data_IF_787055129294
#
_entry.id   IF_787055129294
#
_cell.length_a   1.000
_cell.length_b   1.000
_cell.length_c   1.000
_cell.angle_alpha   90.00
_cell.angle_beta   90.00
_cell.angle_gamma   90.00
#
_symmetry.space_group_name_H-M   'P 1'
#
loop_
_entity.id
_entity.type
_entity.pdbx_description
1 polymer ?
#
# COMPACT_ATOMS: atom_id res chain seq x y z
N UNK A 1 -23.79 7.77 14.73
CA UNK A 1 -23.64 6.00 15.34
C UNK A 1 -22.40 5.32 15.50
N UNK A 2 -22.20 5.23 16.22
CA UNK A 2 -20.88 4.25 17.05
C UNK A 2 -20.52 2.83 16.77
N UNK A 3 -21.93 2.46 16.54
CA UNK A 3 -22.25 0.80 16.60
C UNK A 3 -21.60 0.00 15.80
N UNK A 4 -21.81 0.72 14.44
CA UNK A 4 -20.54 0.07 13.53
C UNK A 4 -19.18 -0.03 13.50
N UNK A 5 -18.31 1.02 14.51
CA UNK A 5 -17.10 0.95 14.90
C UNK A 5 -16.51 -0.11 16.14
N UNK A 6 -17.46 -0.30 17.02
CA UNK A 6 -17.51 -1.47 17.77
C UNK A 6 -18.18 -3.00 17.84
N UNK A 7 -18.56 -3.35 16.48
CA UNK A 7 -19.27 -4.47 15.67
C UNK A 7 -18.23 -5.18 15.28
N UNK A 8 -17.57 -6.28 15.77
CA UNK A 8 -16.49 -7.27 15.62
C UNK A 8 -16.12 -7.67 14.48
N UNK A 9 -17.38 -7.55 13.29
CA UNK A 9 -17.02 -7.96 11.74
C UNK A 9 -17.63 -6.91 11.02
N UNK A 10 -18.27 -5.74 11.30
CA UNK A 10 -18.77 -4.83 10.51
C UNK A 10 -17.57 -4.16 9.62
N UNK A 11 -16.73 -3.64 10.11
CA UNK A 11 -15.39 -3.10 9.46
C UNK A 11 -15.03 -4.30 8.11
N UNK A 12 -14.67 -5.18 8.76
CA UNK A 12 -14.06 -6.27 8.06
C UNK A 12 -15.04 -6.97 6.77
N UNK A 13 -16.41 -7.10 6.87
CA UNK A 13 -17.60 -7.26 6.07
C UNK A 13 -17.33 -5.96 4.79
N UNK A 14 -17.58 -4.50 5.55
CA UNK A 14 -17.59 -3.75 4.84
C UNK A 14 -15.94 -3.53 3.62
N UNK A 15 -14.96 -3.87 4.15
CA UNK A 15 -13.81 -3.85 3.75
C UNK A 15 -13.52 -4.50 2.35
N UNK A 16 -14.42 -5.78 2.94
CA UNK A 16 -14.08 -6.88 1.90
C UNK A 16 -15.14 -6.26 0.67
N UNK A 17 -16.44 -5.87 0.95
CA UNK A 17 -17.57 -5.88 -0.09
C UNK A 17 -16.84 -4.25 -1.05
N UNK A 18 -16.29 -3.17 -0.45
CA UNK A 18 -15.48 -2.46 -1.07
C UNK A 18 -13.97 -2.97 -1.94
N UNK A 19 -13.39 -4.11 -1.75
CA UNK A 19 -12.22 -4.24 -1.95
C UNK A 19 -13.09 -5.66 -3.60
N UNK A 20 -14.04 -5.90 -3.09
CA UNK A 20 -14.89 -6.78 -4.30
C UNK A 20 -15.08 -5.29 -5.09
N UNK A 21 -16.21 -4.89 -5.19
CA UNK A 21 -16.63 -4.38 -5.63
C UNK A 21 -15.76 -3.16 -6.70
N UNK A 22 -14.61 -2.86 -6.01
CA UNK A 22 -13.24 -2.51 -6.83
C UNK A 22 -13.04 -3.42 -8.01
N UNK A 23 -12.47 -5.14 -7.39
CA UNK A 23 -12.27 -5.69 -8.35
C UNK A 23 -13.21 -5.90 -9.54
N UNK A 24 -14.58 -6.13 -9.33
CA UNK A 24 -15.84 -6.48 -10.07
C UNK A 24 -15.67 -5.06 -11.09
N UNK A 25 -15.42 -3.91 -10.90
CA UNK A 25 -15.32 -2.40 -11.61
C UNK A 25 -14.30 -3.08 -12.46
N UNK A 26 -13.17 -2.74 -11.95
CA UNK A 26 -12.18 -3.18 -12.52
C UNK A 26 -12.07 -4.80 -13.40
N UNK A 27 -12.54 -5.44 -13.20
CA UNK A 27 -12.90 -6.88 -14.38
C UNK A 27 -13.74 -6.30 -15.32
N UNK A 28 -14.81 -5.46 -15.08
CA UNK A 28 -15.77 -5.21 -16.07
C UNK A 28 -15.12 -4.20 -17.04
N UNK A 29 -14.89 -3.09 -16.54
CA UNK A 29 -13.36 -2.27 -17.98
C UNK A 29 -13.01 -3.51 -18.60
N UNK A 30 -12.53 -4.67 -17.77
CA UNK A 30 -11.53 -5.17 -18.58
C UNK A 30 -12.20 -6.26 -20.07
N UNK A 31 -13.04 -6.49 -19.16
CA UNK A 31 -13.89 -7.74 -20.17
C UNK A 31 -14.36 -6.48 -21.20
N UNK A 32 -14.90 -5.65 -20.83
CA UNK A 32 -15.67 -4.20 -21.75
C UNK A 32 -14.59 -3.60 -23.02
N UNK A 33 -13.84 -3.66 -22.93
CA UNK A 33 -12.15 -3.74 -23.85
C UNK A 33 -12.46 -4.34 -24.90
N UNK A 34 -12.75 -3.87 -26.23
CA UNK A 34 -12.84 -4.25 -27.54
C UNK A 34 -11.91 -5.30 -27.83
N UNK A 35 -10.76 -5.25 -27.30
CA UNK A 35 -9.32 -6.32 -27.20
C UNK A 35 -10.13 -7.98 -26.83
N UNK A 36 -10.81 -7.70 -25.47
CA UNK A 36 -10.79 -8.60 -24.73
C UNK A 36 -11.33 -10.27 -25.54
N UNK A 37 -11.96 -10.30 -25.93
CA UNK A 37 -12.42 -11.32 -27.03
C UNK A 37 -11.21 -12.22 -27.72
N UNK A 38 -10.19 -11.30 -28.28
CA UNK A 38 -9.30 -10.93 -29.04
C UNK A 38 -7.87 -11.71 -28.06
N UNK A 39 -7.92 -11.28 -27.15
CA UNK A 39 -6.50 -11.41 -26.01
C UNK A 39 -7.12 -13.07 -25.45
N UNK A 40 -8.47 -13.08 -25.12
CA UNK A 40 -8.99 -14.42 -24.39
C UNK A 40 -8.73 -15.75 -25.01
N UNK A 41 -9.02 -15.51 -26.06
CA UNK A 41 -8.53 -16.67 -27.77
C UNK A 41 -7.55 -16.64 -27.91
N UNK A 42 -6.47 -15.88 -27.59
CA UNK A 42 -4.61 -15.83 -28.15
C UNK A 42 -4.53 -16.27 -26.49
N UNK A 43 -4.78 -16.03 -25.51
CA UNK A 43 -4.36 -16.77 -24.76
C UNK A 43 -5.04 -18.10 -24.26
N UNK A 44 -5.62 -19.11 -24.64
CA UNK A 44 -6.16 -20.22 -24.74
C UNK A 44 -5.12 -20.89 -26.02
N UNK A 45 -4.61 -20.46 -26.89
CA UNK A 45 -3.93 -20.38 -28.78
C UNK A 45 -2.19 -20.69 -27.94
N UNK A 46 -2.20 -20.24 -26.58
CA UNK A 46 -0.77 -19.83 -26.05
C UNK A 46 0.10 -21.33 -25.88
N UNK A 47 0.72 -21.96 -25.64
CA UNK A 47 1.28 -23.55 -25.21
C UNK A 47 1.83 -23.36 -24.01
N UNK A 48 1.69 -24.29 -22.92
CA UNK A 48 1.88 -24.00 -21.67
C UNK A 48 3.63 -24.13 -21.70
N UNK A 49 3.83 -25.00 -22.75
CA UNK A 49 5.71 -25.30 -22.54
C UNK A 49 6.43 -23.84 -23.27
N UNK A 50 5.82 -22.86 -24.28
CA UNK A 50 5.80 -22.06 -24.42
C UNK A 50 6.37 -21.04 -23.39
N UNK A 51 5.35 -20.99 -22.36
CA UNK A 51 5.18 -19.73 -20.85
C UNK A 51 6.09 -20.27 -19.95
N UNK A 52 6.74 -21.68 -19.73
CA UNK A 52 7.47 -22.29 -18.94
C UNK A 52 8.98 -21.78 -20.15
N UNK A 53 8.91 -21.83 -21.05
CA UNK A 53 10.20 -21.46 -21.86
C UNK A 53 10.65 -20.15 -21.12
N UNK A 54 9.33 -19.34 -21.47
CA UNK A 54 9.65 -17.75 -21.78
C UNK A 54 10.26 -17.40 -20.00
N UNK A 55 9.29 -18.21 -19.42
CA UNK A 55 9.60 -17.95 -17.63
C UNK A 55 10.73 -18.18 -16.94
N UNK A 56 11.74 -19.62 -17.51
CA UNK A 56 12.91 -19.69 -17.63
C UNK A 56 14.07 -19.21 -18.06
N UNK A 57 13.79 -18.11 -19.12
CA UNK A 57 14.46 -17.21 -20.15
C UNK A 57 14.70 -15.97 -19.53
N UNK A 58 13.41 -15.87 -18.50
CA UNK A 58 13.39 -14.77 -18.14
C UNK A 58 14.15 -14.46 -16.59
N UNK A 59 14.03 -15.75 -15.61
CA UNK A 59 14.80 -15.70 -14.85
C UNK A 59 16.40 -15.98 -15.13
N UNK A 60 16.36 -16.31 -16.26
CA UNK A 60 18.55 -16.29 -16.46
C UNK A 60 19.26 -14.99 -17.00
N UNK A 61 17.64 -14.05 -16.81
CA UNK A 61 18.04 -12.51 -17.63
C UNK A 61 19.15 -12.46 -18.89
N UNK A 62 18.79 -13.66 -19.78
CA UNK A 62 18.94 -13.08 -20.83
C UNK A 62 18.72 -12.17 -22.08
N UNK A 63 18.92 -11.62 -22.88
CA UNK A 63 18.70 -10.53 -23.45
C UNK A 63 17.21 -10.57 -23.91
N UNK A 64 16.25 -9.83 -23.96
CA UNK A 64 14.61 -9.49 -24.48
C UNK A 64 15.23 -9.54 -26.22
N UNK A 65 15.94 -9.48 -27.16
CA UNK A 65 16.36 -9.43 -28.18
C UNK A 65 16.25 -11.19 -29.00
N UNK A 66 16.44 -12.38 -27.81
CA UNK A 66 16.66 -13.89 -27.90
C UNK A 66 15.88 -14.38 -27.68
N UNK A 67 14.45 -13.70 -27.84
CA UNK A 67 13.02 -14.34 -27.38
C UNK A 67 12.44 -15.00 -29.25
N UNK A 68 12.10 -16.22 -28.84
CA UNK A 68 11.64 -16.57 -30.08
C UNK A 68 10.54 -15.66 -30.32
N UNK A 69 9.31 -15.80 -31.57
CA UNK A 69 8.52 -15.17 -31.97
C UNK A 69 7.40 -15.65 -31.12
N UNK A 70 7.22 -16.90 -30.74
CA UNK A 70 6.12 -16.98 -29.73
C UNK A 70 6.34 -16.54 -28.47
N UNK A 71 7.42 -16.81 -27.90
CA UNK A 71 7.57 -16.19 -26.47
C UNK A 71 7.43 -14.39 -26.38
N UNK A 72 7.80 -13.48 -27.64
CA UNK A 72 7.88 -12.52 -27.77
C UNK A 72 6.01 -12.25 -27.58
N UNK A 73 5.53 -13.08 -28.38
CA UNK A 73 3.73 -13.06 -28.34
C UNK A 73 3.18 -13.08 -27.01
N UNK A 74 3.48 -14.01 -26.63
CA UNK A 74 3.42 -14.82 -25.02
C UNK A 74 3.54 -13.36 -24.15
N UNK A 75 4.76 -12.79 -24.09
CA UNK A 75 5.47 -11.58 -23.05
C UNK A 75 4.44 -10.37 -23.32
N UNK A 76 4.00 -10.06 -24.79
CA UNK A 76 3.28 -8.82 -25.13
C UNK A 76 1.79 -9.49 -24.46
N UNK A 77 1.13 -10.34 -24.65
CA UNK A 77 -0.19 -11.06 -24.21
C UNK A 77 -0.47 -10.76 -22.67
N UNK A 78 1.00 -11.18 -22.21
CA UNK A 78 1.16 -11.06 -20.27
C UNK A 78 1.09 -9.74 -20.11
N UNK A 79 1.59 -8.83 -20.69
CA UNK A 79 1.75 -7.39 -20.67
C UNK A 79 0.09 -6.69 -20.62
N UNK A 80 -0.13 -7.09 -21.59
CA UNK A 80 -1.93 -6.69 -22.03
C UNK A 80 -2.59 -7.10 -20.53
N UNK A 81 -2.29 -8.28 -20.18
CA UNK A 81 -3.73 -8.88 -19.30
C UNK A 81 -2.93 -7.98 -17.75
N UNK A 82 -1.64 -7.91 -17.51
CA UNK A 82 -0.37 -7.19 -16.28
C UNK A 82 -1.30 -5.80 -16.11
N UNK A 83 -1.42 -4.90 -17.59
CA UNK A 83 -1.91 -3.61 -17.54
C UNK A 83 -3.20 -3.91 -16.98
N UNK A 84 -3.95 -4.00 -17.11
CA UNK A 84 -5.73 -4.83 -16.58
C UNK A 84 -5.81 -4.90 -15.59
N UNK A 85 -4.29 -5.84 -14.81
CA UNK A 85 -4.83 -5.94 -13.41
C UNK A 85 -4.16 -5.10 -12.48
N UNK A 86 -3.47 -4.28 -12.75
CA UNK A 86 -2.73 -3.32 -12.59
C UNK A 86 -3.35 -2.40 -11.30
N UNK A 87 -5.01 -2.33 -11.46
CA UNK A 87 -5.55 -1.56 -10.47
C UNK A 87 -6.11 -2.23 -9.40
N UNK A 88 -5.91 -3.60 -9.35
CA UNK A 88 -6.45 -4.33 -8.12
C UNK A 88 -5.03 -4.30 -7.11
N UNK A 89 -6.01 -3.65 -5.91
CA UNK A 89 -4.88 -3.26 -4.42
C UNK A 89 -4.45 -4.56 -4.20
N UNK A 90 -2.61 -4.55 -4.25
CA UNK A 90 -2.21 -6.15 -3.47
C UNK A 90 -1.56 -6.57 -4.97
N UNK A 91 -2.47 -6.28 -6.13
CA UNK A 91 -1.59 -7.66 -7.52
C UNK A 91 -0.21 -7.32 -7.43
N UNK A 92 0.59 -7.87 -8.24
CA UNK A 92 1.58 -7.84 -9.23
C UNK A 92 1.87 -6.46 -9.87
N UNK A 93 0.86 -6.35 -10.85
CA UNK A 93 0.75 -5.08 -11.42
C UNK A 93 0.77 -3.55 -10.68
N UNK A 94 -0.10 -3.77 -9.03
CA UNK A 94 0.13 -2.58 -8.28
C UNK A 94 1.69 -2.65 -7.68
N UNK A 95 2.40 -3.54 -7.42
CA UNK A 95 3.09 -3.43 -7.47
C UNK A 95 4.25 -2.45 -8.40
N UNK A 96 4.27 -3.37 -8.86
CA UNK A 96 5.14 -2.20 -10.29
C UNK A 96 4.36 -0.90 -10.49
N UNK A 97 3.73 -0.25 -10.49
CA UNK A 97 3.17 0.87 -10.55
C UNK A 97 3.64 1.43 -9.64
N UNK A 98 3.34 1.02 -8.04
CA UNK A 98 4.25 1.63 -7.11
C UNK A 98 5.49 1.56 -7.24
N UNK A 99 6.25 1.18 -8.31
CA UNK A 99 7.77 0.87 -8.19
C UNK A 99 8.15 1.66 -8.98
N UNK A 100 7.26 1.75 -10.57
CA UNK A 100 7.33 3.09 -11.33
C UNK A 100 6.82 4.25 -10.96
N UNK A 101 5.79 4.57 -10.28
CA UNK A 101 5.96 6.20 -9.27
C UNK A 101 7.33 6.41 -8.49
N UNK A 102 7.81 5.71 -7.60
CA UNK A 102 9.30 5.62 -7.00
C UNK A 102 10.26 5.90 -8.19
N UNK A 103 10.39 5.49 -9.37
CA UNK A 103 11.09 5.56 -10.22
C UNK A 103 11.02 7.05 -11.31
N UNK A 104 9.98 7.52 -10.83
CA UNK A 104 9.75 8.53 -11.36
C UNK A 104 10.07 9.89 -10.31
N UNK A 105 10.10 9.21 -8.95
CA UNK A 105 10.34 10.40 -7.95
C UNK A 105 11.86 10.67 -8.16
N UNK A 106 12.46 9.70 -8.40
CA UNK A 106 14.20 9.44 -8.56
C UNK A 106 14.73 10.63 -9.75
N UNK A 107 14.00 10.14 -10.70
CA UNK A 107 14.30 10.78 -11.89
C UNK A 107 13.59 12.15 -11.56
N UNK A 108 12.97 12.69 -11.00
CA UNK A 108 12.65 14.56 -10.99
C UNK A 108 13.26 14.84 -9.51
N UNK A 109 13.70 14.14 -8.62
CA UNK A 109 13.74 14.77 -7.27
C UNK A 109 15.50 14.63 -7.04
N UNK A 110 15.59 13.85 -7.71
CA UNK A 110 17.17 12.85 -7.46
C UNK A 110 16.95 11.29 -6.08
N UNK A 111 18.43 10.98 -6.12
CA UNK A 111 18.41 9.67 -5.43
C UNK A 111 17.44 10.06 -4.32
N UNK A 112 16.96 8.78 -3.51
CA UNK A 112 16.73 9.10 -1.78
C UNK A 112 17.53 9.01 -1.38
N UNK A 113 17.54 10.06 -0.49
CA UNK A 113 18.75 10.02 0.84
C UNK A 113 18.51 9.18 1.84
N UNK A 114 17.03 8.83 2.17
CA UNK A 114 16.78 7.96 2.94
C UNK A 114 15.75 7.25 2.70
N UNK A 115 15.61 6.03 2.95
CA UNK A 115 14.62 4.60 2.87
C UNK A 115 14.44 4.18 4.54
N UNK A 116 13.24 4.11 4.99
CA UNK A 116 12.78 3.81 6.54
C UNK A 116 11.50 3.20 6.71
N UNK A 117 10.74 1.98 7.26
CA UNK A 117 9.54 1.77 7.54
C UNK A 117 9.05 2.12 9.16
N UNK A 118 8.13 2.87 9.08
CA UNK A 118 7.65 3.08 10.42
C UNK A 118 6.23 2.48 10.75
N UNK A 119 6.68 1.91 11.82
CA UNK A 119 5.55 0.88 12.46
C UNK A 119 4.72 1.50 13.81
N UNK A 120 4.49 2.21 13.92
CA UNK A 120 4.02 2.63 14.94
C UNK A 120 2.82 1.39 15.68
N UNK A 121 3.29 0.72 17.01
CA UNK A 121 2.77 -0.05 17.53
C UNK A 121 1.63 0.71 18.48
N UNK A 122 0.61 0.46 18.16
CA UNK A 122 -1.17 0.64 18.78
C UNK A 122 -0.97 -0.31 20.00
N UNK A 123 -0.83 -1.49 19.81
CA UNK A 123 -1.01 -2.39 21.41
C UNK A 123 0.16 -2.13 22.40
N UNK A 124 1.04 -1.53 21.95
CA UNK A 124 2.30 -1.19 22.78
C UNK A 124 1.99 0.79 23.38
N UNK A 125 1.05 1.92 22.69
CA UNK A 125 1.35 3.04 22.81
C UNK A 125 0.08 3.65 24.08
N UNK A 126 0.54 4.30 24.76
CA UNK A 126 -0.24 4.90 25.86
C UNK A 126 -0.74 6.14 25.12
N UNK A 127 -0.37 6.36 23.72
CA UNK A 127 -1.34 7.37 22.92
C UNK A 127 -2.60 6.90 22.09
N UNK A 128 -2.55 5.43 21.87
CA UNK A 128 -3.78 4.39 21.41
C UNK A 128 -4.65 4.61 22.50
N UNK A 129 -4.29 4.41 23.86
CA UNK A 129 -4.94 3.88 25.17
C UNK A 129 -6.19 5.26 25.26
N UNK A 130 -5.27 6.16 25.27
CA UNK A 130 -6.65 7.50 24.98
C UNK A 130 -7.20 7.78 24.48
N UNK A 131 -6.77 7.62 23.05
CA UNK A 131 -7.29 7.73 21.58
C UNK A 131 -8.55 6.42 21.93
N UNK A 132 -8.60 5.32 22.67
CA UNK A 132 -9.13 4.52 22.38
C UNK A 132 -10.57 4.69 23.68
N UNK A 133 -9.92 6.01 24.84
CA UNK A 133 -11.38 7.10 25.56
C UNK A 133 -10.53 6.41 27.32
N UNK A 134 -9.36 5.73 27.33
CA UNK A 134 -8.76 5.65 28.52
C UNK A 134 -8.48 6.73 29.05
N UNK A 135 -9.36 7.17 30.13
CA UNK A 135 -9.10 8.69 30.59
C UNK A 135 -8.02 8.53 31.97
N UNK A 136 -7.85 7.31 32.51
CA UNK A 136 -6.90 7.32 33.34
C UNK A 136 -4.91 7.21 32.96
N UNK A 137 -4.92 6.84 31.62
CA UNK A 137 -3.59 7.32 31.20
C UNK A 137 -3.23 8.81 31.26
N UNK A 138 -2.36 9.03 31.72
CA UNK A 138 -1.46 10.41 32.13
C UNK A 138 -0.19 10.58 31.37
N UNK A 139 -0.52 11.01 29.92
CA UNK A 139 0.31 11.25 29.14
C UNK A 139 1.61 12.37 29.11
N UNK A 140 1.48 13.01 30.45
CA UNK A 140 2.37 14.40 30.77
C UNK A 140 3.68 13.13 31.89
N UNK A 141 3.30 11.89 32.28
CA UNK A 141 4.26 10.91 32.60
C UNK A 141 5.07 10.84 31.68
N UNK A 142 6.27 10.59 32.25
CA UNK A 142 7.57 10.67 31.29
C UNK A 142 7.52 8.57 30.94
N UNK A 143 6.86 8.25 31.99
CA UNK A 143 6.12 6.36 31.80
C UNK A 143 4.90 6.28 32.47
N UNK A 144 3.51 6.68 31.71
CA UNK A 144 2.40 6.17 31.55
C UNK A 144 2.48 5.24 32.23
N UNK A 145 1.42 4.22 33.04
CA UNK A 145 1.29 3.33 33.34
C UNK A 145 -0.26 3.10 32.38
N UNK A 146 0.06 2.08 31.70
CA UNK A 146 -0.92 1.29 30.76
C UNK A 146 -1.70 0.08 31.74
N UNK A 147 -2.89 -0.32 30.95
CA UNK A 147 -3.71 -1.60 31.56
C UNK A 147 -2.69 -2.87 30.99
N UNK A 148 -2.78 -4.32 31.63
CA UNK A 148 -2.01 -5.49 31.20
C UNK A 148 -2.20 -5.37 29.33
N UNK A 149 -0.89 -6.35 29.27
CA UNK A 149 -0.57 -6.79 27.85
C UNK A 149 -2.47 -7.03 27.57
N UNK A 150 -2.46 -7.82 27.93
CA UNK A 150 -3.74 -8.41 27.34
C UNK A 150 -5.18 -7.99 26.85
N UNK A 151 -5.24 -6.74 28.06
CA UNK A 151 -6.19 -5.65 28.37
C UNK A 151 -5.88 -4.74 26.78
N UNK A 152 -4.85 -4.48 26.60
CA UNK A 152 -4.57 -3.48 25.30
C UNK A 152 -4.81 -4.16 24.60
N UNK A 153 -4.59 -5.24 23.49
CA UNK A 153 -4.86 -6.40 22.77
C UNK A 153 -6.70 -5.62 22.87
N UNK A 154 -7.00 -6.87 23.93
CA UNK A 154 -8.42 -6.40 23.73
C UNK A 154 -9.10 -5.21 23.07
N UNK A 155 -8.47 -4.04 23.66
CA UNK A 155 -9.21 -2.66 23.21
C UNK A 155 -9.00 -2.51 21.87
N UNK A 156 -7.89 -2.39 21.10
CA UNK A 156 -7.40 -2.82 19.88
C UNK A 156 -8.38 -3.36 19.19
N UNK A 157 -8.50 -4.78 19.78
CA UNK A 157 -9.54 -5.56 18.79
C UNK A 157 -10.84 -4.80 18.31
N UNK A 158 -11.43 -4.44 19.87
CA UNK A 158 -12.66 -3.78 19.88
C UNK A 158 -12.90 -2.34 19.39
N UNK A 159 -11.74 -1.50 19.14
CA UNK A 159 -11.83 -0.20 17.96
C UNK A 159 -10.67 -0.19 17.35
N UNK A 160 -10.92 -1.13 15.75
CA UNK A 160 -10.06 -1.03 15.53
C UNK A 160 -10.42 0.55 14.45
N UNK A 161 -11.26 1.56 14.91
CA UNK A 161 -11.09 2.76 14.42
C UNK A 161 -10.12 3.93 14.70
N UNK A 162 -9.82 3.36 15.90
CA UNK A 162 -9.16 3.96 17.02
C UNK A 162 -8.18 3.21 16.89
N UNK A 163 -7.88 2.32 16.24
CA UNK A 163 -6.24 1.94 15.50
C UNK A 163 -5.86 2.47 14.67
N UNK A 164 -6.91 2.65 13.81
CA UNK A 164 -6.96 3.15 12.46
C UNK A 164 -6.56 5.07 12.43
N UNK A 165 -6.99 5.65 13.64
CA UNK A 165 -7.22 7.13 13.81
C UNK A 165 -5.71 7.06 14.56
N UNK A 166 -5.39 6.07 15.68
CA UNK A 166 -3.45 6.53 15.62
C UNK A 166 -2.67 6.16 14.55
N UNK A 167 -2.94 4.81 13.76
CA UNK A 167 -1.74 5.34 12.95
C UNK A 167 -1.85 6.44 11.99
N UNK A 168 -2.76 7.18 11.61
CA UNK A 168 -3.09 7.93 11.02
C UNK A 168 -1.83 9.22 11.42
N UNK A 169 -2.84 9.32 13.11
CA UNK A 169 -1.79 10.52 13.96
C UNK A 169 -0.31 10.56 14.24
N UNK A 170 0.16 9.26 14.38
CA UNK A 170 1.29 9.34 14.16
C UNK A 170 2.07 9.03 12.72
N UNK A 171 1.81 8.81 11.82
CA UNK A 171 2.66 9.05 10.82
C UNK A 171 2.37 10.54 10.25
N UNK A 172 1.05 11.35 10.26
CA UNK A 172 1.18 12.78 10.47
C UNK A 172 1.72 13.61 11.55
N UNK A 173 2.04 13.23 12.65
CA UNK A 173 2.85 13.73 13.52
C UNK A 173 4.37 13.70 13.64
N UNK A 174 4.52 12.59 12.90
CA UNK A 174 6.02 12.28 12.25
C UNK A 174 6.60 13.34 11.35
N UNK A 175 5.57 13.44 10.18
CA UNK A 175 6.04 13.95 9.31
C UNK A 175 5.75 15.56 10.04
N UNK A 176 5.03 16.17 10.27
CA UNK A 176 4.59 17.48 10.67
C UNK A 176 6.35 17.84 11.71
N UNK A 177 6.40 17.34 12.84
CA UNK A 177 6.91 17.53 13.94
C UNK A 177 8.68 17.60 13.67
N UNK A 178 8.50 15.93 13.39
CA UNK A 178 10.29 15.60 13.42
C UNK A 178 10.73 15.79 12.21
N UNK A 179 10.01 15.69 11.18
CA UNK A 179 10.42 15.99 9.77
C UNK A 179 10.52 17.41 9.18
N UNK A 180 9.06 18.28 10.06
CA UNK A 180 8.80 19.52 9.40
C UNK A 180 8.78 19.60 8.21
N UNK A 181 7.33 18.81 8.00
CA UNK A 181 6.73 19.07 7.16
C UNK A 181 5.36 19.86 6.64
N UNK A 182 5.20 20.52 6.11
CA UNK A 182 3.70 21.05 5.69
C UNK A 182 2.82 20.68 4.99
N UNK A 183 2.01 19.88 5.02
CA UNK A 183 0.72 19.24 4.63
C UNK A 183 -0.64 20.50 3.94
N UNK A 184 -0.28 21.39 4.29
CA UNK A 184 -0.74 22.60 3.60
C UNK A 184 0.06 23.09 2.39
N UNK A 185 1.26 23.12 2.46
CA UNK A 185 1.89 23.90 1.35
C UNK A 185 2.23 22.79 0.46
N UNK A 186 2.77 21.49 0.96
CA UNK A 186 3.06 20.22 0.93
C UNK A 186 4.57 20.34 0.14
N UNK A 187 5.13 21.14 1.53
CA UNK A 187 6.40 21.62 1.26
C UNK A 187 7.24 21.53 2.74
N UNK A 188 8.33 21.50 2.44
CA UNK A 188 9.28 21.64 4.22
C UNK A 188 9.00 22.90 4.70
N UNK A 189 8.94 23.26 5.70
CA UNK A 189 9.02 24.40 6.88
C UNK A 189 10.10 25.39 6.90
N UNK A 190 9.93 26.13 7.22
CA UNK A 190 11.53 27.39 6.98
C UNK A 190 12.75 27.20 7.64
N UNK A 191 12.43 26.31 8.91
CA UNK A 191 13.28 25.53 9.69
C UNK A 191 13.61 24.14 9.87
N UNK A 192 12.62 23.49 8.61
CA UNK A 192 13.23 21.95 8.43
C UNK A 192 13.03 21.23 9.41
N UNK A 193 13.39 20.01 9.30
CA UNK A 193 12.92 18.71 10.37
C UNK A 193 14.75 18.31 10.68
N UNK A 194 14.43 17.16 11.26
CA UNK A 194 15.71 16.84 11.89
C UNK A 194 16.71 16.62 10.83
N UNK A 195 15.97 16.32 9.65
CA UNK A 195 16.72 15.91 8.59
C UNK A 195 17.19 16.48 7.71
N UNK A 196 16.95 18.01 8.30
CA UNK A 196 16.96 19.30 7.33
C UNK A 196 15.39 19.34 6.61
N UNK A 197 15.83 19.88 5.35
CA UNK A 197 14.34 20.75 4.43
C UNK A 197 14.45 19.55 3.68
N UNK A 198 13.30 19.25 3.59
CA UNK A 198 12.33 17.74 2.78
C UNK A 198 12.43 18.48 1.28
N UNK A 199 12.59 18.32 0.58
CA UNK A 199 12.68 18.56 -1.00
C UNK A 199 11.24 17.62 -1.34
N UNK A 200 11.03 16.25 -1.41
CA UNK A 200 9.55 15.65 -1.67
C UNK A 200 10.03 14.60 -0.70
N UNK A 201 8.60 13.35 -0.49
CA UNK A 201 8.96 12.27 0.01
C UNK A 201 8.14 11.37 -0.82
N UNK A 202 7.94 9.77 -0.82
CA UNK A 202 7.06 9.24 -1.30
C UNK A 202 6.65 8.18 -0.48
N UNK A 203 5.49 7.97 -0.10
CA UNK A 203 5.15 6.71 1.20
C UNK A 203 3.87 6.10 0.58
N UNK A 204 4.08 4.74 1.03
CA UNK A 204 3.12 3.26 0.63
C UNK A 204 2.47 2.83 2.09
N UNK A 205 1.13 2.84 2.28
CA UNK A 205 0.50 2.29 3.66
C UNK A 205 0.28 0.58 3.22
N UNK A 206 0.78 -0.25 3.69
CA UNK A 206 0.56 -1.92 3.00
C UNK A 206 -0.81 -2.30 4.62
#
# INVERSE_FOLDING_TARGET
DRSFRYHFSYIFVALNMLQRRMAHLHTYFTVKNSNFDSIARKLIEISPDTLLNLAKHLETEKSFSDLTAEEKYALELLQKVNTISARIPGSQASKIFIRNEIRNYFSFFGLPQIFFTFNPSAAHSPIFQVMFGDKTIDLSSRFPKTVSGRERALRLAKDPVAAADFFEFCVTSLFKFLLGWDYSTCSSTKEGGILGKLKAFYGTTE
#
